data_IF_345501462169
#
_entry.id   IF_345501462169
#
_cell.length_a   1.000
_cell.length_b   1.000
_cell.length_c   1.000
_cell.angle_alpha   90.00
_cell.angle_beta   90.00
_cell.angle_gamma   90.00
#
_symmetry.space_group_name_H-M   'P 1'
#
loop_
_entity.id
_entity.type
_entity.pdbx_description
1 polymer ?
#
# COMPACT_ATOMS: atom_id res chain seq x y z
N UNK A 1 13.70 16.24 -32.40
CA UNK A 1 13.42 16.71 -30.74
C UNK A 1 11.51 17.35 -31.02
N UNK A 2 11.02 16.66 -31.06
CA UNK A 2 9.66 17.20 -31.11
C UNK A 2 8.83 17.48 -29.80
N UNK A 3 8.56 18.79 -30.07
CA UNK A 3 7.41 19.43 -28.65
C UNK A 3 6.73 18.89 -27.88
N UNK A 4 6.78 18.66 -26.54
CA UNK A 4 5.72 18.12 -25.79
C UNK A 4 4.22 19.31 -26.09
N UNK A 5 3.59 17.96 -26.94
CA UNK A 5 2.21 18.51 -27.10
C UNK A 5 1.69 19.02 -25.87
N UNK A 6 0.92 20.28 -25.55
CA UNK A 6 0.45 20.63 -24.49
C UNK A 6 -0.84 19.96 -24.12
N UNK A 7 -0.96 18.92 -23.75
CA UNK A 7 -1.98 18.18 -23.95
C UNK A 7 -2.73 18.07 -21.73
N UNK A 8 -3.82 19.64 -22.20
CA UNK A 8 -3.83 20.15 -20.70
C UNK A 8 -4.34 18.61 -19.77
N UNK A 9 -5.26 17.74 -20.03
CA UNK A 9 -5.37 17.09 -19.50
C UNK A 9 -4.06 16.12 -18.52
N UNK A 10 -3.19 15.93 -19.36
CA UNK A 10 -1.81 14.92 -18.99
C UNK A 10 -1.14 16.14 -17.71
N UNK A 11 -1.24 17.73 -18.06
CA UNK A 11 -0.92 18.66 -17.01
C UNK A 11 -1.54 18.39 -15.65
N UNK A 12 -2.69 18.09 -15.58
CA UNK A 12 -3.76 18.00 -14.81
C UNK A 12 -3.19 16.71 -13.99
N UNK A 13 -3.73 15.91 -14.84
CA UNK A 13 -3.06 14.42 -13.48
C UNK A 13 -1.54 14.65 -13.46
N UNK A 14 -1.00 14.92 -13.94
CA UNK A 14 0.78 15.53 -13.99
C UNK A 14 0.73 15.86 -12.21
N UNK A 15 -0.33 16.73 -11.44
CA UNK A 15 -0.24 17.95 -10.58
C UNK A 15 0.32 17.24 -9.37
N UNK A 16 1.24 17.78 -8.30
CA UNK A 16 1.66 17.37 -6.79
C UNK A 16 0.16 17.73 -6.29
N UNK A 17 0.04 19.41 -6.93
CA UNK A 17 -1.33 19.52 -5.65
C UNK A 17 -2.42 18.68 -6.06
N UNK A 18 -3.01 18.74 -6.78
CA UNK A 18 -3.61 17.35 -7.04
C UNK A 18 -3.52 16.27 -6.00
N UNK A 19 -2.38 15.37 -6.04
CA UNK A 19 -2.06 14.10 -5.48
C UNK A 19 -2.21 13.88 -4.18
N UNK A 20 -1.72 15.22 -3.43
CA UNK A 20 -1.78 15.70 -1.87
C UNK A 20 -2.91 15.98 -1.51
N UNK A 21 -4.06 17.14 -2.75
CA UNK A 21 -5.56 16.85 -2.19
C UNK A 21 -6.04 15.77 -1.90
N UNK A 22 -5.39 14.78 -3.07
CA UNK A 22 -6.57 13.13 -3.01
C UNK A 22 -5.94 12.69 -2.40
N UNK A 23 -4.83 12.56 -1.27
CA UNK A 23 -4.53 11.93 -0.58
C UNK A 23 -5.21 11.96 0.91
N UNK A 24 -5.11 13.90 1.18
CA UNK A 24 -5.95 14.40 2.16
C UNK A 24 -7.15 13.93 2.45
N UNK A 25 -8.16 14.09 1.02
CA UNK A 25 -9.69 13.41 1.23
C UNK A 25 -9.57 12.30 1.24
N UNK A 26 -8.62 11.29 0.55
CA UNK A 26 -8.83 10.04 1.15
C UNK A 26 -8.09 9.35 2.18
N UNK A 27 -7.51 10.38 3.65
CA UNK A 27 -7.22 10.37 4.87
C UNK A 27 -8.32 10.88 5.24
N UNK A 28 -9.11 11.89 5.16
CA UNK A 28 -10.28 12.13 5.81
C UNK A 28 -11.41 11.42 6.16
N UNK A 29 -11.65 10.92 4.53
CA UNK A 29 -12.65 9.74 4.35
C UNK A 29 -11.98 8.76 5.18
N UNK A 30 -11.46 8.20 5.21
CA UNK A 30 -10.83 6.55 5.79
C UNK A 30 -10.93 6.69 7.04
N UNK A 31 -10.73 8.14 8.04
CA UNK A 31 -11.08 8.13 9.06
C UNK A 31 -12.56 8.31 9.92
N UNK A 32 -13.55 8.74 9.04
CA UNK A 32 -14.67 8.85 9.32
C UNK A 32 -15.14 6.92 8.53
N UNK A 33 -15.15 6.22 8.10
CA UNK A 33 -15.35 4.72 7.87
C UNK A 33 -14.63 4.42 9.16
N UNK A 34 -13.60 4.42 9.61
CA UNK A 34 -12.94 3.94 11.17
C UNK A 34 -13.66 4.36 12.24
N UNK A 35 -14.32 5.53 12.28
CA UNK A 35 -15.51 5.89 13.33
C UNK A 35 -16.86 5.26 13.02
N UNK A 36 -17.22 5.38 11.82
CA UNK A 36 -18.48 4.33 11.92
C UNK A 36 -18.43 2.83 11.77
N UNK A 37 -18.94 2.20 11.96
CA UNK A 37 -18.65 0.59 11.88
C UNK A 37 -19.05 0.08 10.93
N UNK A 38 -18.15 -0.57 9.83
CA UNK A 38 -18.45 -0.96 8.28
C UNK A 38 -19.75 -2.55 8.53
N UNK A 39 -20.04 -2.20 7.33
CA UNK A 39 -21.14 -3.88 6.54
C UNK A 39 -22.31 -4.32 8.17
N UNK A 40 -22.69 -3.41 8.89
CA UNK A 40 -23.53 -3.97 10.17
C UNK A 40 -25.02 -3.89 9.16
N UNK A 41 -26.03 -4.56 9.91
CA UNK A 41 -27.31 -4.68 9.53
C UNK A 41 -27.51 -3.32 9.73
N UNK A 42 -28.71 -2.82 8.56
CA UNK A 42 -29.75 -1.83 8.77
C UNK A 42 -30.40 -1.16 9.95
N UNK A 43 -30.67 -2.32 11.02
CA UNK A 43 -30.84 -2.01 12.20
C UNK A 43 -29.87 -1.48 13.17
N UNK A 44 -28.87 -1.77 13.31
CA UNK A 44 -27.79 -1.26 14.04
C UNK A 44 -27.80 0.16 13.98
N UNK A 45 -27.90 0.41 12.38
CA UNK A 45 -27.63 1.92 12.44
C UNK A 45 -28.44 2.93 12.53
N UNK A 46 -29.35 1.92 12.27
CA UNK A 46 -30.81 2.72 13.13
C UNK A 46 -30.87 3.33 14.76
N UNK A 47 -31.01 2.08 14.93
CA UNK A 47 -30.34 2.00 16.66
C UNK A 47 -29.64 2.76 17.04
N UNK A 48 -28.53 2.98 16.63
CA UNK A 48 -27.20 3.93 17.13
C UNK A 48 -27.20 5.47 16.98
N UNK A 49 -28.11 5.10 15.54
CA UNK A 49 -27.35 6.91 14.92
C UNK A 49 -29.39 7.42 14.66
N UNK A 50 -30.22 6.75 14.82
CA UNK A 50 -31.30 7.13 14.25
C UNK A 50 -31.69 6.99 13.10
N UNK A 51 -33.27 7.12 12.38
CA UNK A 51 -33.43 6.32 11.43
C UNK A 51 -32.89 7.59 9.96
N UNK A 52 -33.32 8.58 10.39
CA UNK A 52 -32.73 10.00 9.30
C UNK A 52 -31.26 9.63 9.17
N UNK A 53 -30.35 9.69 10.07
CA UNK A 53 -28.65 9.36 10.04
C UNK A 53 -28.55 8.75 9.36
N UNK A 54 -28.97 7.10 9.84
CA UNK A 54 -29.33 5.78 9.24
C UNK A 54 -29.51 5.55 7.47
N UNK A 55 -30.84 6.58 7.12
CA UNK A 55 -30.52 6.41 5.79
C UNK A 55 -30.00 7.27 4.73
N UNK A 56 -29.07 8.64 5.49
CA UNK A 56 -27.83 9.72 4.79
C UNK A 56 -26.68 8.55 4.89
N UNK A 57 -26.57 7.50 5.49
CA UNK A 57 -25.10 6.79 5.73
C UNK A 57 -25.49 5.88 4.91
N UNK A 58 -26.76 5.07 4.15
CA UNK A 58 -26.93 4.07 3.80
C UNK A 58 -27.05 4.81 2.25
N UNK A 59 -27.86 5.78 2.09
CA UNK A 59 -27.46 6.71 0.45
C UNK A 59 -26.30 6.89 -0.29
N UNK A 60 -25.59 7.13 0.86
CA UNK A 60 -24.13 7.73 0.56
C UNK A 60 -22.72 6.73 0.55
N UNK A 61 -23.79 5.16 0.74
CA UNK A 61 -22.81 4.45 1.24
C UNK A 61 -21.63 4.08 2.03
N UNK A 62 -22.05 5.16 3.20
CA UNK A 62 -20.86 5.29 4.28
C UNK A 62 -20.65 4.14 4.91
N UNK A 63 -21.79 3.14 5.19
CA UNK A 63 -22.03 2.21 6.01
C UNK A 63 -21.01 0.38 5.29
N UNK A 64 -20.89 0.60 3.53
CA UNK A 64 -19.41 -0.10 3.45
C UNK A 64 -19.05 0.61 2.40
N UNK A 65 -18.50 2.05 3.12
CA UNK A 65 -17.64 2.65 2.30
C UNK A 65 -16.11 2.64 1.24
N UNK A 66 -15.75 1.82 1.91
CA UNK A 66 -14.59 0.88 1.23
C UNK A 66 -14.98 0.42 -0.34
N UNK A 67 -16.31 0.10 -0.49
CA UNK A 67 -16.67 -0.25 -1.83
C UNK A 67 -17.69 0.45 -2.21
N UNK A 68 -17.92 1.99 -1.93
CA UNK A 68 -18.77 3.13 -2.90
C UNK A 68 -17.72 3.11 -3.71
N UNK A 69 -18.93 3.86 -4.64
CA UNK A 69 -18.35 4.39 -5.72
C UNK A 69 -17.55 5.13 -5.49
N UNK A 70 -17.80 6.57 -4.97
CA UNK A 70 -16.64 8.05 -4.91
C UNK A 70 -15.71 7.53 -3.92
N UNK A 71 -15.37 6.51 -3.73
CA UNK A 71 -14.38 5.89 -2.48
C UNK A 71 -13.41 5.96 -3.49
N UNK A 72 -14.10 4.40 -4.37
CA UNK A 72 -13.26 4.16 -5.55
C UNK A 72 -12.64 4.96 -6.69
N UNK A 73 -13.75 6.26 -6.76
CA UNK A 73 -13.38 6.66 -7.58
C UNK A 73 -11.84 7.43 -7.19
N UNK A 74 -12.37 8.05 -5.61
CA UNK A 74 -11.11 8.90 -5.22
C UNK A 74 -9.56 8.00 -5.51
N UNK A 75 -9.89 6.71 -4.96
CA UNK A 75 -8.77 5.79 -4.94
C UNK A 75 -8.12 5.57 -6.28
N UNK A 76 -8.87 5.31 -7.19
CA UNK A 76 -8.23 5.18 -9.14
C UNK A 76 -7.72 6.20 -9.63
N UNK A 77 -8.59 7.54 -8.95
CA UNK A 77 -7.82 8.65 -9.62
C UNK A 77 -6.71 9.13 -9.42
N UNK A 78 -6.39 9.18 -7.42
CA UNK A 78 -5.15 9.08 -7.37
C UNK A 78 -3.88 7.91 -7.35
N UNK A 79 -4.43 6.58 -8.09
CA UNK A 79 -3.31 5.49 -8.53
C UNK A 79 -3.10 6.55 -9.79
N UNK A 80 -3.65 7.08 -10.67
CA UNK A 80 -3.98 7.59 -11.92
C UNK A 80 -2.80 8.15 -12.06
N UNK A 81 -3.07 9.54 -10.90
CA UNK A 81 -2.54 10.80 -10.95
C UNK A 81 -0.65 10.54 -10.58
N UNK A 82 -0.77 9.29 -9.81
CA UNK A 82 0.54 8.97 -9.15
C UNK A 82 1.29 8.02 -10.46
N UNK A 83 0.53 7.40 -10.77
CA UNK A 83 1.46 6.59 -12.19
C UNK A 83 1.79 7.90 -13.15
N UNK A 84 1.21 9.06 -13.57
CA UNK A 84 1.24 9.90 -14.64
C UNK A 84 2.34 10.56 -14.09
N UNK A 85 2.80 11.48 -12.92
CA UNK A 85 3.28 12.10 -12.36
C UNK A 85 4.70 11.12 -12.39
N UNK A 86 4.49 9.88 -11.97
CA UNK A 86 6.17 9.32 -12.07
C UNK A 86 6.69 8.93 -13.33
N UNK A 87 5.65 8.83 -14.67
CA UNK A 87 5.65 8.42 -15.76
C UNK A 87 6.61 9.87 -16.71
N UNK A 88 6.02 10.35 -16.13
CA UNK A 88 6.73 12.62 -16.52
C UNK A 88 7.97 12.62 -15.92
N UNK A 89 8.09 12.33 -14.61
CA UNK A 89 9.75 12.69 -13.63
C UNK A 89 10.69 11.84 -14.15
N UNK A 90 10.57 10.38 -14.33
CA UNK A 90 11.45 9.38 -14.68
C UNK A 90 12.94 9.84 -15.83
N UNK A 91 12.26 10.41 -16.84
CA UNK A 91 13.33 10.47 -17.85
C UNK A 91 14.26 11.72 -17.50
N UNK A 92 13.56 12.82 -16.65
CA UNK A 92 14.33 13.57 -15.99
C UNK A 92 15.46 12.95 -15.08
N UNK A 93 15.01 12.15 -13.98
CA UNK A 93 16.17 11.53 -13.90
C UNK A 93 17.03 10.63 -14.10
N UNK A 94 17.01 10.26 -14.86
CA UNK A 94 17.40 9.61 -16.29
C UNK A 94 18.45 10.40 -16.48
N UNK A 95 18.43 11.09 -17.30
CA UNK A 95 18.67 12.37 -17.56
C UNK A 95 20.21 12.91 -16.53
N UNK A 96 19.29 12.85 -15.37
CA UNK A 96 20.63 13.76 -14.31
C UNK A 96 21.54 12.44 -13.69
N UNK A 97 21.29 11.33 -13.37
CA UNK A 97 21.25 10.11 -12.94
C UNK A 97 22.64 9.70 -14.53
N UNK A 98 22.48 10.00 -15.28
CA UNK A 98 23.59 10.07 -16.99
C UNK A 98 24.10 11.07 -17.54
N UNK A 99 23.92 11.93 -16.63
CA UNK A 99 24.96 12.94 -16.77
C UNK A 99 26.67 13.01 -15.93
N UNK A 100 27.28 13.10 -16.74
CA UNK A 100 28.42 13.03 -16.60
C UNK A 100 29.55 14.11 -15.55
N UNK A 101 28.82 15.33 -15.49
CA UNK A 101 29.01 16.58 -14.72
C UNK A 101 30.65 17.19 -15.23
N UNK A 102 30.80 16.69 -16.62
CA UNK A 102 32.04 17.06 -17.17
C UNK A 102 31.72 18.39 -18.00
N UNK A 103 31.18 18.97 -17.86
CA UNK A 103 30.58 20.06 -19.06
C UNK A 103 30.54 21.57 -17.74
N UNK A 104 30.87 21.67 -16.30
CA UNK A 104 30.02 22.48 -15.53
C UNK A 104 31.76 23.77 -15.67
N UNK A 105 31.60 24.96 -15.91
CA UNK A 105 31.74 26.09 -16.05
C UNK A 105 32.63 26.25 -14.93
N UNK A 106 33.82 27.32 -14.65
CA UNK A 106 34.45 27.51 -13.49
C UNK A 106 33.94 28.23 -12.67
N UNK A 107 32.90 29.39 -13.03
CA UNK A 107 32.20 30.20 -12.65
C UNK A 107 31.06 29.57 -11.54
N UNK A 108 30.60 28.38 -12.18
CA UNK A 108 29.46 27.51 -11.48
C UNK A 108 30.23 26.61 -10.39
N UNK A 109 31.20 26.23 -10.40
CA UNK A 109 31.75 25.91 -8.98
C UNK A 109 31.99 27.25 -7.39
N UNK A 110 32.14 27.96 -8.30
CA UNK A 110 32.44 29.36 -7.46
C UNK A 110 31.26 29.45 -6.79
N UNK A 111 30.14 29.45 -7.22
CA UNK A 111 28.67 29.97 -7.00
C UNK A 111 28.13 28.67 -6.08
N UNK A 112 29.04 27.27 -6.14
CA UNK A 112 28.33 26.50 -5.15
C UNK A 112 28.35 26.67 -3.66
N UNK A 113 27.51 26.23 -2.75
CA UNK A 113 27.53 26.82 -1.79
C UNK A 113 28.60 25.65 -0.51
N UNK A 114 28.62 24.79 -0.81
CA UNK A 114 30.23 23.70 -0.61
C UNK A 114 31.30 23.77 -1.62
N UNK A 115 32.30 25.22 -1.34
CA UNK A 115 32.98 25.08 -2.08
C UNK A 115 34.45 25.19 -1.10
N UNK A 116 35.96 24.82 -1.63
CA UNK A 116 36.64 25.05 -0.76
C UNK A 116 37.81 24.86 -1.89
N UNK A 117 38.75 26.10 -1.76
CA UNK A 117 40.69 26.33 -2.71
C UNK A 117 41.45 25.72 -1.93
N UNK A 118 42.15 25.38 -2.27
CA UNK A 118 43.74 24.92 -1.90
C UNK A 118 45.04 25.24 -3.53
N UNK A 119 45.78 26.21 -2.66
CA UNK A 119 46.93 26.11 -3.22
C UNK A 119 47.97 25.15 -3.24
N UNK A 120 48.07 24.55 -4.21
CA UNK A 120 49.18 23.48 -4.23
C UNK A 120 50.24 23.37 -5.58
N UNK A 121 51.27 24.03 -4.78
CA UNK A 121 53.13 24.01 -5.48
C UNK A 121 53.25 23.27 -6.28
N UNK A 122 52.31 22.55 -7.44
CA UNK A 122 52.61 21.92 -7.99
C UNK A 122 51.96 22.08 -9.58
N UNK A 123 52.25 21.29 -10.84
CA UNK A 123 51.43 21.44 -11.86
C UNK A 123 50.43 21.02 -12.33
N UNK A 124 49.54 21.71 -13.08
CA UNK A 124 47.82 21.11 -12.99
C UNK A 124 47.89 20.07 -13.64
N UNK A 125 48.83 18.78 -14.13
CA UNK A 125 48.97 17.95 -14.23
C UNK A 125 48.88 16.82 -13.41
N UNK A 126 50.40 17.25 -12.00
CA UNK A 126 50.36 16.48 -10.84
C UNK A 126 49.41 17.09 -10.09
N UNK A 127 48.61 18.03 -10.06
CA UNK A 127 47.53 17.79 -8.83
C UNK A 127 46.84 17.26 -9.04
N UNK A 128 45.74 17.65 -10.41
CA UNK A 128 44.71 16.58 -11.04
C UNK A 128 45.39 15.02 -10.72
N UNK A 129 46.34 14.75 -10.93
CA UNK A 129 46.41 12.93 -10.85
C UNK A 129 46.38 12.83 -8.90
N UNK A 130 47.19 13.55 -8.29
CA UNK A 130 47.18 13.32 -6.78
C UNK A 130 45.61 13.38 -6.22
N UNK A 131 44.86 14.43 -6.71
CA UNK A 131 43.37 14.69 -6.11
C UNK A 131 42.68 13.19 -6.84
N UNK A 132 42.76 12.73 -8.20
CA UNK A 132 42.06 11.75 -8.63
C UNK A 132 42.29 10.56 -7.93
N UNK A 133 43.78 10.62 -7.43
CA UNK A 133 44.45 9.46 -6.67
C UNK A 133 43.89 9.22 -5.48
N UNK A 134 43.31 10.38 -4.34
CA UNK A 134 42.79 10.47 -3.35
C UNK A 134 41.45 10.00 -3.63
N UNK A 135 40.80 10.84 -4.03
CA UNK A 135 39.75 11.09 -4.40
C UNK A 135 38.88 8.22 -4.50
N UNK A 136 40.06 8.17 -5.40
CA UNK A 136 40.12 6.63 -5.70
C UNK A 136 40.29 5.89 -4.38
N UNK A 137 41.19 6.34 -3.61
CA UNK A 137 41.22 5.70 -2.32
C UNK A 137 40.30 6.03 -1.44
N UNK A 138 39.39 6.86 -1.53
CA UNK A 138 38.04 6.80 -0.33
C UNK A 138 37.20 6.50 -1.25
N UNK A 139 36.83 5.70 -2.49
CA UNK A 139 36.02 4.72 -3.38
C UNK A 139 35.48 5.47 -4.30
N UNK A 140 35.66 6.86 -4.38
CA UNK A 140 35.01 7.32 -5.61
C UNK A 140 35.63 7.01 -6.82
N UNK A 141 34.83 7.24 -8.13
CA UNK A 141 35.39 6.82 -9.62
C UNK A 141 35.07 8.03 -10.10
N UNK A 142 36.56 9.23 -9.87
CA UNK A 142 36.77 10.42 -11.00
C UNK A 142 36.49 10.31 -11.86
N UNK A 143 36.16 10.89 -12.60
CA UNK A 143 36.31 11.20 -14.61
C UNK A 143 36.64 12.94 -14.54
N UNK A 144 37.51 12.58 -15.58
CA UNK A 144 38.38 13.99 -15.94
C UNK A 144 37.89 14.47 -17.23
N UNK A 145 37.96 15.61 -17.52
CA UNK A 145 38.06 16.35 -19.28
C UNK A 145 38.88 17.71 -18.94
N UNK A 146 38.94 18.20 -20.07
CA UNK A 146 39.43 19.58 -20.26
C UNK A 146 38.79 20.67 -19.85
N UNK A 147 39.47 21.28 -19.24
CA UNK A 147 38.44 22.87 -19.33
C UNK A 147 38.92 24.34 -19.21
N UNK A 148 38.77 25.19 -20.11
CA UNK A 148 39.37 26.68 -20.13
C UNK A 148 40.62 26.52 -19.57
N UNK A 149 40.43 26.59 -18.38
CA UNK A 149 41.67 27.18 -17.02
C UNK A 149 42.33 25.96 -16.54
N UNK A 150 42.18 24.89 -16.67
CA UNK A 150 43.02 23.92 -16.25
C UNK A 150 42.24 22.52 -16.48
N UNK A 151 41.94 21.56 -15.57
CA UNK A 151 41.38 20.19 -15.55
C UNK A 151 40.07 20.28 -14.54
N UNK A 152 38.78 19.50 -15.01
CA UNK A 152 37.47 19.09 -14.25
C UNK A 152 37.80 17.56 -13.60
N UNK A 153 37.70 17.45 -12.58
CA UNK A 153 37.26 16.54 -11.74
C UNK A 153 36.02 15.72 -11.25
N UNK A 154 35.42 15.18 -11.88
CA UNK A 154 34.23 14.85 -11.65
C UNK A 154 34.31 13.26 -10.50
N UNK A 155 33.33 13.28 -9.91
CA UNK A 155 33.41 12.39 -9.02
C UNK A 155 31.38 12.31 -8.26
N UNK A 156 30.89 11.04 -8.21
CA UNK A 156 29.80 11.45 -7.47
C UNK A 156 29.10 9.79 -6.97
N UNK A 157 28.71 9.27 -6.08
CA UNK A 157 28.12 8.07 -5.58
C UNK A 157 26.69 8.07 -5.35
N UNK A 158 26.65 6.64 -5.42
CA UNK A 158 25.06 6.55 -5.46
C UNK A 158 24.13 7.12 -6.68
N UNK A 159 24.61 7.36 -7.03
CA UNK A 159 23.47 8.09 -8.42
C UNK A 159 21.94 7.20 -8.37
N UNK A 160 22.10 5.77 -8.49
CA UNK A 160 20.79 5.31 -8.70
C UNK A 160 19.84 5.79 -7.44
N UNK A 161 20.19 6.25 -6.30
CA UNK A 161 19.43 6.52 -4.89
C UNK A 161 17.84 7.42 -5.41
N UNK A 162 18.26 7.90 -6.52
CA UNK A 162 17.47 9.27 -7.17
C UNK A 162 16.07 8.01 -7.87
N UNK A 163 16.37 7.18 -7.74
CA UNK A 163 15.23 6.35 -8.26
C UNK A 163 14.06 5.28 -6.75
N UNK A 164 14.71 5.83 -5.92
CA UNK A 164 14.22 5.37 -4.62
C UNK A 164 12.63 5.75 -4.31
N UNK A 165 12.59 6.87 -4.98
CA UNK A 165 10.87 7.15 -4.69
C UNK A 165 9.79 6.48 -5.93
N UNK A 166 10.52 6.30 -6.52
CA UNK A 166 9.76 5.17 -7.73
C UNK A 166 9.58 3.81 -7.87
N UNK A 167 10.61 3.48 -6.52
CA UNK A 167 10.38 2.25 -5.89
C UNK A 167 9.61 2.37 -4.90
N UNK A 168 9.32 3.59 -4.60
CA UNK A 168 8.08 3.32 -3.35
C UNK A 168 6.58 3.81 -3.48
N UNK A 169 6.56 4.78 -4.99
CA UNK A 169 5.61 4.92 -5.72
C UNK A 169 4.80 3.40 -6.43
N UNK A 170 5.83 2.54 -6.83
CA UNK A 170 5.30 1.27 -7.21
C UNK A 170 4.68 0.24 -6.30
N UNK A 171 5.45 0.73 -5.25
CA UNK A 171 4.62 -0.08 -4.28
C UNK A 171 3.50 0.02 -3.34
N UNK A 172 3.22 1.38 -3.62
CA UNK A 172 2.01 1.97 -3.11
C UNK A 172 0.85 1.42 -4.67
N UNK A 173 1.42 1.39 -5.54
CA UNK A 173 0.74 0.92 -6.80
C UNK A 173 0.06 -0.53 -6.70
N UNK A 174 1.23 -1.29 -6.30
CA UNK A 174 0.76 -2.49 -5.97
C UNK A 174 -0.12 -2.75 -5.19
N UNK A 175 -0.08 -1.81 -3.83
CA UNK A 175 -1.14 -2.17 -3.18
C UNK A 175 -2.65 -1.84 -3.18
N UNK A 176 -2.27 -0.41 -4.16
CA UNK A 176 -3.68 0.00 -4.12
C UNK A 176 -4.39 -0.55 -5.07
N UNK A 177 -3.51 -1.62 -6.14
CA UNK A 177 -4.71 -2.29 -7.38
C UNK A 177 -5.29 -3.60 -6.32
N UNK A 178 -4.24 -4.19 -5.74
CA UNK A 178 -4.86 -5.43 -4.56
C UNK A 178 -5.81 -4.90 -3.66
N UNK A 179 -5.65 -4.11 -3.35
CA UNK A 179 -7.73 -3.32 -2.70
C UNK A 179 -8.41 -2.79 -3.75
N UNK A 180 -8.16 -2.31 -4.82
CA UNK A 180 -9.37 -2.45 -5.80
C UNK A 180 -9.65 -3.91 -6.25
N UNK A 181 -8.66 -4.91 -6.68
CA UNK A 181 -9.11 -5.62 -7.00
C UNK A 181 -10.12 -6.77 -6.24
N UNK A 182 -9.44 -6.75 -5.04
CA UNK A 182 -10.47 -6.78 -3.14
C UNK A 182 -11.32 -6.21 -3.14
N UNK A 183 -12.13 -5.79 -3.81
CA UNK A 183 -13.16 -4.39 -3.66
C UNK A 183 -14.03 -5.49 -4.49
N UNK A 184 -15.19 -5.60 -3.73
CA UNK A 184 -16.58 -6.41 -3.81
C UNK A 184 -17.41 -6.00 -5.19
N UNK A 185 -17.47 -4.86 -5.38
CA UNK A 185 -17.86 -4.10 -6.25
C UNK A 185 -17.13 -4.02 -7.83
N UNK A 186 -15.80 -3.84 -7.38
CA UNK A 186 -14.78 -3.86 -8.81
C UNK A 186 -14.80 -5.38 -9.02
N UNK A 187 -14.53 -6.54 -7.88
CA UNK A 187 -14.73 -7.82 -8.55
C UNK A 187 -15.88 -8.29 -9.07
N UNK A 188 -17.49 -7.80 -8.42
CA UNK A 188 -18.09 -8.21 -9.05
C UNK A 188 -18.85 -7.61 -10.50
N UNK A 189 -18.89 -6.34 -10.45
CA UNK A 189 -18.95 -5.69 -11.35
C UNK A 189 -18.21 -5.35 -12.60
N UNK A 190 -16.74 -5.24 -12.72
CA UNK A 190 -15.68 -4.54 -13.21
C UNK A 190 -15.06 -6.34 -14.00
N UNK A 191 -14.50 -7.11 -13.03
CA UNK A 191 -14.06 -8.44 -13.24
C UNK A 191 -14.78 -9.30 -13.05
N UNK A 192 -15.96 -8.95 -13.32
CA UNK A 192 -17.23 -10.35 -13.14
C UNK A 192 -16.87 -11.61 -12.73
N UNK A 193 -16.00 -11.83 -11.67
CA UNK A 193 -15.54 -12.56 -10.92
C UNK A 193 -15.47 -12.30 -9.05
N UNK A 194 -16.64 -12.59 -8.42
CA UNK A 194 -17.15 -12.54 -7.07
C UNK A 194 -16.05 -13.19 -6.35
N UNK A 195 -15.15 -14.05 -6.50
CA UNK A 195 -14.04 -14.74 -5.76
C UNK A 195 -13.28 -14.19 -4.87
N UNK A 196 -12.91 -12.98 -6.16
CA UNK A 196 -11.47 -12.17 -5.63
C UNK A 196 -12.02 -11.66 -4.36
N UNK A 197 -13.15 -11.73 -4.17
CA UNK A 197 -13.68 -10.37 -2.98
C UNK A 197 -14.62 -10.64 -1.55
N UNK A 198 -15.09 -12.31 -1.83
CA UNK A 198 -15.71 -12.79 -1.07
C UNK A 198 -15.53 -13.00 0.23
N UNK A 199 -16.51 -12.02 1.14
CA UNK A 199 -16.34 -12.00 2.42
C UNK A 199 -17.58 -12.34 3.53
N UNK A 200 -17.43 -13.21 4.09
CA UNK A 200 -18.43 -13.75 5.31
C UNK A 200 -18.55 -13.82 6.61
N UNK A 201 -19.31 -14.40 7.39
CA UNK A 201 -19.02 -14.87 8.44
C UNK A 201 -20.05 -15.72 8.83
N UNK A 202 -19.70 -16.81 9.86
CA UNK A 202 -20.50 -17.72 10.69
C UNK A 202 -20.16 -17.95 12.07
N UNK A 203 -21.13 -18.02 12.50
CA UNK A 203 -21.25 -18.90 14.41
C UNK A 203 -21.05 -20.17 14.18
N UNK A 204 -19.56 -20.74 14.73
CA UNK A 204 -19.67 -21.97 14.73
C UNK A 204 -19.40 -21.98 16.36
N UNK A 205 -20.95 -23.03 16.33
CA UNK A 205 -20.16 -23.71 17.95
C UNK A 205 -19.10 -24.29 17.87
N UNK A 206 -18.47 -24.98 19.19
CA UNK A 206 -17.38 -26.10 19.68
C UNK A 206 -18.70 -27.16 19.43
N UNK A 207 -17.54 -28.56 18.76
CA UNK A 207 -18.57 -29.52 18.40
C UNK A 207 -18.99 -29.70 16.84
N UNK A 208 -19.57 -28.18 16.70
CA UNK A 208 -20.19 -28.14 15.36
C UNK A 208 -19.40 -28.16 14.21
N UNK A 209 -19.99 -28.10 13.11
CA UNK A 209 -19.20 -28.07 12.14
C UNK A 209 -19.65 -27.24 10.89
N UNK A 210 -19.65 -26.53 9.80
CA UNK A 210 -20.51 -26.02 8.86
C UNK A 210 -19.43 -26.08 7.47
N UNK A 211 -20.34 -26.57 6.14
CA UNK A 211 -19.38 -26.30 4.88
C UNK A 211 -19.53 -24.86 4.18
N UNK A 212 -20.24 -23.91 5.01
CA UNK A 212 -20.37 -22.90 4.26
C UNK A 212 -20.46 -21.79 5.43
N UNK A 213 -20.18 -20.10 4.82
CA UNK A 213 -20.81 -19.25 5.23
C UNK A 213 -21.64 -18.18 4.98
N UNK A 214 -21.86 -16.99 5.42
CA UNK A 214 -23.04 -16.12 5.06
C UNK A 214 -22.23 -15.17 4.63
N UNK A 215 -22.37 -14.44 3.70
CA UNK A 215 -21.71 -12.92 2.69
C UNK A 215 -22.53 -11.67 3.55
N UNK A 216 -21.79 -11.05 4.34
CA UNK A 216 -21.57 -9.81 4.99
C UNK A 216 -22.69 -8.58 4.76
N UNK A 217 -22.63 -8.54 3.23
CA UNK A 217 -23.76 -7.72 2.06
C UNK A 217 -25.32 -8.64 2.13
N UNK A 218 -25.17 -9.86 1.91
CA UNK A 218 -26.60 -10.75 1.20
C UNK A 218 -27.34 -11.46 2.07
N UNK A 219 -26.45 -11.47 3.24
CA UNK A 219 -26.69 -12.75 4.09
C UNK A 219 -26.67 -14.43 3.33
N UNK A 220 -26.35 -14.39 1.75
CA UNK A 220 -26.23 -15.01 0.54
C UNK A 220 -25.33 -16.33 1.56
N UNK A 221 -25.32 -17.39 1.61
CA UNK A 221 -24.85 -18.74 1.70
C UNK A 221 -23.51 -18.59 0.55
N UNK A 222 -22.65 -19.35 1.04
CA UNK A 222 -21.26 -19.10 0.26
C UNK A 222 -21.04 -20.44 0.70
N UNK A 223 -20.93 -21.60 -0.41
CA UNK A 223 -20.67 -23.07 -0.11
C UNK A 223 -18.73 -23.00 -0.63
N UNK A 224 -18.41 -23.46 0.96
CA UNK A 224 -16.48 -23.79 0.88
C UNK A 224 -16.27 -24.88 0.16
N UNK A 225 -16.37 -25.77 -0.55
CA UNK A 225 -16.44 -26.65 -1.26
C UNK A 225 -15.55 -27.72 -0.03
N UNK A 226 -16.01 -27.42 1.15
CA UNK A 226 -15.21 -28.46 2.84
C UNK A 226 -15.58 -28.10 3.53
N UNK A 227 -15.79 -28.83 5.11
CA UNK A 227 -15.89 -28.28 5.95
C UNK A 227 -15.00 -27.93 7.33
N UNK A 228 -15.37 -26.54 7.62
CA UNK A 228 -14.95 -26.81 9.49
C UNK A 228 -15.47 -27.24 10.15
N UNK A 229 -14.78 -28.09 11.61
CA UNK A 229 -15.16 -28.01 12.71
C UNK A 229 -14.47 -27.46 13.98
N UNK A 230 -15.20 -26.58 14.49
CA UNK A 230 -14.61 -25.72 15.94
C UNK A 230 -14.82 -26.99 17.14
N UNK A 231 -13.20 -27.22 17.30
CA UNK A 231 -13.12 -28.34 17.95
C UNK A 231 -13.03 -28.33 19.64
N UNK A 232 -12.77 -27.04 19.82
CA UNK A 232 -12.51 -26.04 20.99
C UNK A 232 -12.45 -24.71 20.42
N UNK A 233 -12.82 -23.83 21.89
CA UNK A 233 -12.41 -22.47 22.10
C UNK A 233 -12.11 -21.65 23.05
N UNK A 234 -10.76 -21.36 23.56
CA UNK A 234 -10.26 -21.00 25.12
C UNK A 234 -9.83 -19.79 24.51
N UNK A 235 -10.32 -18.85 25.89
CA UNK A 235 -10.16 -17.38 26.15
C UNK A 235 -8.77 -17.49 27.42
N UNK A 236 -7.60 -17.51 27.21
CA UNK A 236 -6.71 -16.83 27.72
C UNK A 236 -6.55 -15.55 28.72
N UNK A 237 -6.59 -15.38 29.80
CA UNK A 237 -6.68 -14.36 30.63
C UNK A 237 -4.94 -13.90 31.27
N UNK A 238 -4.57 -12.44 31.09
CA UNK A 238 -4.21 -11.48 32.33
C UNK A 238 -4.38 -11.91 33.95
N UNK A 239 -3.33 -11.91 34.43
CA UNK A 239 -3.50 -12.19 36.30
C UNK A 239 -4.40 -11.12 36.29
N UNK A 240 -4.67 -9.62 35.72
CA UNK A 240 -5.56 -8.55 36.07
C UNK A 240 -7.18 -8.75 35.15
N UNK A 241 -7.42 -10.40 34.95
CA UNK A 241 -8.63 -10.73 34.11
C UNK A 241 -8.62 -10.24 32.78
N UNK A 242 -8.33 -9.62 32.57
CA UNK A 242 -8.16 -8.80 31.30
C UNK A 242 -8.15 -10.08 30.30
N UNK A 243 -8.68 -10.07 28.84
CA UNK A 243 -8.59 -11.17 27.70
C UNK A 243 -7.14 -11.00 27.15
N UNK A 244 -6.24 -11.64 27.12
CA UNK A 244 -5.10 -11.82 26.51
C UNK A 244 -4.80 -12.38 24.90
N UNK A 245 -5.34 -13.77 25.16
CA UNK A 245 -5.78 -14.37 24.00
C UNK A 245 -6.77 -14.63 23.48
N UNK A 246 -7.50 -14.80 22.09
CA UNK A 246 -8.64 -15.92 21.83
C UNK A 246 -8.01 -16.99 20.95
N UNK A 247 -8.44 -18.14 21.33
CA UNK A 247 -8.15 -19.42 20.51
C UNK A 247 -9.09 -20.14 20.45
N UNK A 248 -9.16 -20.67 18.99
CA UNK A 248 -9.81 -21.43 18.35
C UNK A 248 -9.32 -22.88 17.34
N UNK A 249 -9.50 -24.20 18.41
CA UNK A 249 -9.00 -24.99 17.70
C UNK A 249 -10.24 -25.26 16.54
N UNK A 250 -9.46 -25.19 15.20
CA UNK A 250 -10.43 -25.42 13.93
C UNK A 250 -10.01 -26.74 12.91
N UNK A 251 -10.70 -27.58 12.92
CA UNK A 251 -10.23 -29.19 12.02
C UNK A 251 -11.44 -29.05 10.47
N UNK A 252 -10.04 -28.96 9.92
CA UNK A 252 -10.76 -29.05 7.93
C UNK A 252 -11.18 -30.06 8.06
N UNK A 253 -12.21 -30.77 7.31
CA UNK A 253 -12.73 -31.91 7.02
C UNK A 253 -13.18 -31.94 5.85
N UNK A 254 -12.52 -32.70 4.50
CA UNK A 254 -12.85 -32.93 3.42
C UNK A 254 -13.39 -34.20 3.10
N UNK A 255 -14.77 -34.09 2.63
CA UNK A 255 -15.55 -35.31 2.39
C UNK A 255 -15.69 -35.83 3.88
N UNK A 256 -16.27 -35.33 5.02
CA UNK A 256 -16.03 -35.74 6.54
C UNK A 256 -15.20 -36.11 7.57
N UNK A 257 -13.94 -36.21 6.52
CA UNK A 257 -12.63 -36.68 6.71
C UNK A 257 -11.54 -35.80 7.47
N UNK A 258 -10.95 -35.74 8.78
CA UNK A 258 -10.23 -34.39 9.06
C UNK A 258 -8.86 -34.51 8.78
N UNK A 259 -8.77 -33.49 7.57
CA UNK A 259 -7.01 -33.32 7.14
C UNK A 259 -6.49 -32.59 7.82
N UNK A 260 -6.58 -31.25 8.31
CA UNK A 260 -6.01 -30.32 8.92
C UNK A 260 -6.43 -30.14 10.11
N UNK A 261 -5.55 -29.75 11.29
CA UNK A 261 -6.45 -29.11 12.72
C UNK A 261 -5.21 -28.18 12.87
N UNK A 262 -5.73 -26.58 12.81
CA UNK A 262 -4.81 -25.67 13.42
C UNK A 262 -5.66 -24.99 14.30
N UNK A 263 -4.73 -24.17 15.08
CA UNK A 263 -5.20 -23.27 15.80
C UNK A 263 -5.55 -21.81 15.03
N UNK A 264 -6.38 -20.94 15.17
CA UNK A 264 -6.77 -19.75 14.57
C UNK A 264 -6.55 -18.73 16.30
N UNK A 265 -5.35 -17.68 16.09
CA UNK A 265 -5.48 -16.52 17.01
C UNK A 265 -5.21 -15.78 16.43
N UNK A 266 -5.42 -14.14 17.85
CA UNK A 266 -5.14 -12.92 16.90
C UNK A 266 -3.41 -13.06 16.34
N UNK A 267 -3.66 -12.39 15.01
CA UNK A 267 -2.63 -12.52 14.07
C UNK A 267 -2.32 -13.61 13.58
N UNK A 268 -2.99 -14.90 13.60
CA UNK A 268 -2.22 -16.26 12.99
C UNK A 268 -3.53 -16.69 12.68
N UNK A 269 -3.95 -16.56 11.21
CA UNK A 269 -5.06 -17.14 10.72
C UNK A 269 -5.19 -18.27 10.03
N UNK A 270 -6.76 -19.22 10.16
CA UNK A 270 -6.53 -20.42 9.23
C UNK A 270 -6.36 -20.05 7.56
N UNK A 271 -5.52 -20.49 7.21
CA UNK A 271 -5.78 -20.62 5.40
C UNK A 271 -5.73 -22.06 4.66
N UNK A 272 -7.38 -22.08 3.94
CA UNK A 272 -7.48 -23.11 3.37
C UNK A 272 -8.17 -23.11 1.76
N UNK A 273 -7.67 -24.23 1.10
CA UNK A 273 -7.81 -23.40 -0.72
C UNK A 273 -8.19 -22.91 -0.87
N UNK A 274 -7.30 -21.52 -0.72
CA UNK A 274 -7.29 -19.94 -0.73
C UNK A 274 -8.29 -19.07 0.24
N UNK A 275 -9.31 -19.68 0.77
CA UNK A 275 -9.86 -18.94 2.13
C UNK A 275 -9.24 -19.00 3.27
N UNK A 276 -9.41 -17.60 3.94
CA UNK A 276 -8.65 -17.04 5.23
C UNK A 276 -9.60 -16.79 6.08
N UNK A 277 -9.33 -17.72 6.99
CA UNK A 277 -10.55 -17.95 8.58
C UNK A 277 -9.48 -17.14 9.45
N UNK A 278 -10.43 -15.91 10.02
CA UNK A 278 -9.93 -14.89 11.49
C UNK A 278 -11.58 -15.38 12.37
N UNK A 279 -10.48 -15.54 13.69
CA UNK A 279 -11.37 -15.37 15.03
C UNK A 279 -11.88 -13.79 14.92
N UNK A 280 -13.60 -13.80 14.80
CA UNK A 280 -13.32 -12.08 14.94
C UNK A 280 -14.35 -12.02 15.84
N UNK A 281 -15.30 -12.45 16.83
CA UNK A 281 -16.21 -12.47 17.57
C UNK A 281 -16.08 -13.83 18.33
N UNK A 282 -16.45 -14.06 19.30
CA UNK A 282 -17.19 -14.72 20.21
C UNK A 282 -18.67 -14.48 21.14
N UNK A 283 -19.28 -15.35 21.43
CA UNK A 283 -20.29 -15.73 22.32
C UNK A 283 -20.58 -16.38 23.09
N UNK A 284 -20.83 -15.93 24.65
CA UNK A 284 -21.17 -17.11 25.48
C UNK A 284 -22.41 -17.92 25.24
N UNK A 285 -22.44 -19.38 24.90
CA UNK A 285 -23.51 -19.95 24.72
C UNK A 285 -24.74 -19.66 25.65
N UNK A 286 -25.56 -19.41 24.78
CA UNK A 286 -27.18 -19.65 26.02
C UNK A 286 -27.44 -20.99 26.05
N UNK A 287 -27.03 -21.59 27.50
CA UNK A 287 -27.97 -22.47 28.00
C UNK A 287 -28.97 -22.27 28.04
N UNK A 288 -29.87 -23.38 27.57
CA UNK A 288 -31.29 -23.29 27.43
C UNK A 288 -31.86 -24.36 28.59
#
# INVERSE_FOLDING_TARGET
MTPPTNQPVRSFFASVQLALLLLFLLAATSIIGTIIPQNNPPSFYIEKYGAQTARLFQLLDITDMYNSWWFLALLTLFAVNLVVCSLERIPGVIRTVRRDGLETAPDQLDRQPCRQTVDLAAPVAEASQRAATLLRAHGWKPREAAAADGRLLFAERGPWTRFGVYVVHLSILIILAGALVGSSTVASRLLRNPDFAFKGSVMLPEGESTGHILAFKSGRRIDLGFSLRCDAFAIEYYDNGMPKTYRSSVTVLEDGKPVRTAEIEVNRPLTHRGVTFYQSSYQAGREY
#
